data_IF_066399755355
#
_entry.id   IF_066399755355
#
_cell.length_a   1.000
_cell.length_b   1.000
_cell.length_c   1.000
_cell.angle_alpha   90.00
_cell.angle_beta   90.00
_cell.angle_gamma   90.00
#
_symmetry.space_group_name_H-M   'P 1'
#
loop_
_entity.id
_entity.type
_entity.pdbx_description
1 polymer ?
#
# COMPACT_ATOMS: atom_id res chain seq x y z
N UNK A 1 -31.73 47.77 -23.60
CA UNK A 1 -32.43 47.16 -22.75
C UNK A 1 -33.69 46.53 -22.73
N UNK A 2 -34.43 47.31 -22.97
CA UNK A 2 -36.13 46.73 -23.02
C UNK A 2 -36.61 45.30 -23.93
N UNK A 3 -35.29 44.72 -24.49
CA UNK A 3 -35.03 43.58 -25.52
C UNK A 3 -34.86 42.25 -24.53
N UNK A 4 -33.79 42.53 -23.52
CA UNK A 4 -33.16 42.00 -22.90
C UNK A 4 -34.13 41.25 -21.70
N UNK A 5 -35.32 42.35 -20.74
CA UNK A 5 -35.90 42.06 -19.80
C UNK A 5 -37.36 41.03 -20.50
N UNK A 6 -37.90 40.89 -21.65
CA UNK A 6 -39.05 40.08 -21.95
C UNK A 6 -38.25 38.81 -22.29
N UNK A 7 -36.94 38.43 -22.88
CA UNK A 7 -35.93 37.02 -22.81
C UNK A 7 -36.11 37.02 -21.30
N UNK A 8 -35.45 38.01 -20.52
CA UNK A 8 -35.21 37.23 -18.72
C UNK A 8 -36.90 36.89 -18.39
N UNK A 9 -37.60 37.37 -18.94
CA UNK A 9 -39.10 36.56 -18.40
C UNK A 9 -39.64 35.81 -18.63
N UNK A 10 -39.44 35.41 -19.92
CA UNK A 10 -39.49 34.36 -20.76
C UNK A 10 -38.81 32.89 -19.97
N UNK A 11 -38.04 33.25 -20.17
CA UNK A 11 -36.85 31.63 -19.06
C UNK A 11 -37.16 31.97 -17.97
N UNK A 12 -37.73 33.19 -16.78
CA UNK A 12 -38.02 32.73 -15.59
C UNK A 12 -39.35 32.27 -15.69
N UNK A 13 -40.16 32.71 -16.69
CA UNK A 13 -41.41 32.02 -16.93
C UNK A 13 -41.47 30.33 -17.08
N UNK A 14 -40.31 29.81 -17.95
CA UNK A 14 -40.31 28.59 -18.24
C UNK A 14 -39.62 27.71 -16.75
N UNK A 15 -38.76 28.37 -16.12
CA UNK A 15 -38.03 27.85 -15.20
C UNK A 15 -39.40 28.03 -13.98
N UNK A 16 -39.92 28.48 -13.99
CA UNK A 16 -40.77 28.32 -12.74
C UNK A 16 -42.20 27.36 -13.62
N UNK A 17 -42.54 27.57 -14.64
CA UNK A 17 -43.24 26.10 -15.00
C UNK A 17 -42.46 24.80 -14.77
N UNK A 18 -41.29 25.00 -15.08
CA UNK A 18 -40.79 23.62 -15.50
C UNK A 18 -40.87 23.45 -13.90
N UNK A 19 -40.16 23.98 -12.53
CA UNK A 19 -40.48 23.86 -11.05
C UNK A 19 -41.65 23.66 -10.44
N UNK A 20 -42.94 24.17 -11.19
CA UNK A 20 -44.22 23.92 -11.28
C UNK A 20 -44.94 22.27 -11.77
N UNK A 21 -44.07 22.59 -12.24
CA UNK A 21 -45.01 20.77 -13.11
C UNK A 21 -43.89 20.04 -13.19
N UNK A 22 -43.33 19.75 -11.73
CA UNK A 22 -43.03 17.72 -11.87
C UNK A 22 -44.13 17.19 -11.02
N UNK A 23 -45.38 16.86 -11.93
CA UNK A 23 -46.23 16.03 -11.70
C UNK A 23 -45.70 14.83 -10.94
N UNK A 24 -45.78 14.83 -9.77
CA UNK A 24 -46.50 13.13 -8.62
C UNK A 24 -47.04 12.31 -9.60
N UNK A 25 -46.00 11.83 -10.67
CA UNK A 25 -47.15 10.54 -10.70
C UNK A 25 -47.37 9.75 -9.42
N UNK A 26 -48.62 10.11 -8.86
CA UNK A 26 -48.72 8.77 -8.14
C UNK A 26 -49.43 7.97 -8.97
N UNK A 27 -48.12 6.82 -8.93
CA UNK A 27 -48.57 5.25 -9.74
C UNK A 27 -48.73 4.59 -8.39
N UNK A 28 -50.20 5.27 -7.95
CA UNK A 28 -51.63 4.30 -7.54
C UNK A 28 -51.43 3.07 -9.06
N UNK A 29 -51.09 2.39 -9.65
CA UNK A 29 -50.76 1.76 -10.60
C UNK A 29 -50.72 0.19 -9.99
N UNK A 30 -51.62 -0.15 -9.21
CA UNK A 30 -51.47 -1.73 -8.82
C UNK A 30 -51.64 -2.18 -10.16
N UNK A 31 -50.30 -2.75 -10.54
CA UNK A 31 -50.02 -3.97 -10.97
C UNK A 31 -49.54 -4.76 -10.28
N UNK A 32 -49.86 -6.14 -10.09
CA UNK A 32 -48.89 -7.58 -10.13
C UNK A 32 -47.96 -7.17 -11.05
N UNK A 33 -46.99 -6.46 -11.01
CA UNK A 33 -45.38 -6.43 -11.32
C UNK A 33 -44.55 -7.53 -10.25
N UNK A 34 -44.10 -8.52 -11.23
CA UNK A 34 -43.12 -9.49 -10.59
C UNK A 34 -41.72 -8.60 -10.47
N UNK A 35 -41.40 -9.29 -9.16
CA UNK A 35 -40.12 -8.67 -8.58
C UNK A 35 -38.96 -8.02 -9.70
N UNK A 36 -38.03 -7.18 -10.49
CA UNK A 36 -37.48 -7.36 -11.24
C UNK A 36 -36.17 -8.14 -10.97
N UNK A 37 -35.33 -9.08 -12.00
CA UNK A 37 -34.66 -9.99 -11.89
C UNK A 37 -33.85 -10.19 -10.93
N UNK A 38 -32.88 -8.88 -11.19
CA UNK A 38 -32.17 -9.09 -9.88
C UNK A 38 -32.27 -8.56 -8.68
N UNK A 39 -33.74 -8.45 -7.83
CA UNK A 39 -34.09 -8.17 -6.60
C UNK A 39 -34.37 -9.87 -6.70
N UNK A 40 -34.84 -10.52 -7.18
CA UNK A 40 -35.04 -12.23 -7.45
C UNK A 40 -34.06 -13.08 -6.79
N UNK A 41 -32.68 -12.56 -7.44
CA UNK A 41 -31.63 -13.34 -7.49
C UNK A 41 -30.86 -13.04 -6.02
N UNK A 42 -31.14 -11.30 -5.84
CA UNK A 42 -30.28 -11.05 -4.76
C UNK A 42 -30.62 -10.90 -3.87
N UNK A 43 -32.33 -11.07 -3.40
CA UNK A 43 -32.92 -11.01 -2.00
C UNK A 43 -32.89 -12.01 -1.17
N UNK A 44 -32.05 -11.48 0.02
CA UNK A 44 -31.85 -12.16 0.96
C UNK A 44 -30.55 -13.12 1.17
N UNK A 45 -29.79 -12.55 0.01
CA UNK A 45 -28.06 -13.30 -0.01
C UNK A 45 -27.65 -11.94 0.89
N UNK A 46 -26.41 -12.65 1.32
CA UNK A 46 -25.29 -12.14 2.34
C UNK A 46 -24.13 -11.39 1.43
N UNK A 47 -23.74 -10.25 1.73
CA UNK A 47 -22.63 -8.89 1.03
C UNK A 47 -21.75 -9.18 2.06
N UNK A 48 -20.55 -9.85 1.08
CA UNK A 48 -19.33 -9.99 1.85
C UNK A 48 -18.58 -9.37 1.26
N UNK A 49 -17.60 -8.18 2.44
CA UNK A 49 -16.57 -7.23 2.73
C UNK A 49 -15.03 -7.37 1.48
N UNK A 50 -15.14 -6.75 0.41
CA UNK A 50 -14.23 -7.07 -0.17
C UNK A 50 -14.56 -7.42 -1.62
N UNK A 51 -15.26 -8.16 -1.38
CA UNK A 51 -15.91 -9.39 -2.54
C UNK A 51 -17.33 -8.94 -3.14
N UNK A 52 -18.47 -8.82 -2.62
CA UNK A 52 -19.81 -8.58 -2.96
C UNK A 52 -20.45 -9.64 -2.87
N UNK A 53 -21.59 -10.13 -3.94
CA UNK A 53 -22.68 -11.71 -3.23
C UNK A 53 -21.64 -12.65 -4.02
N UNK A 54 -20.88 -13.17 -3.15
CA UNK A 54 -20.10 -14.23 -3.46
C UNK A 54 -21.38 -15.36 -4.35
N UNK A 55 -20.70 -15.58 -6.05
CA UNK A 55 -21.25 -16.61 -6.64
C UNK A 55 -22.36 -16.66 -7.34
N UNK A 56 -22.23 -14.94 -6.91
CA UNK A 56 -23.17 -14.08 -7.96
C UNK A 56 -22.84 -13.39 -9.06
N UNK A 57 -22.88 -12.07 -8.25
CA UNK A 57 -21.48 -10.76 -8.61
C UNK A 57 -20.56 -10.41 -7.94
N UNK A 58 -19.54 -9.94 -7.78
CA UNK A 58 -18.44 -9.27 -7.29
C UNK A 58 -17.95 -8.41 -8.02
N UNK A 59 -17.17 -7.53 -7.11
CA UNK A 59 -15.75 -6.30 -7.13
C UNK A 59 -14.81 -7.24 -8.05
N UNK A 60 -14.65 -8.01 -9.03
CA UNK A 60 -13.73 -8.78 -9.97
C UNK A 60 -14.71 -9.61 -11.33
N UNK A 61 -15.62 -9.17 -11.33
CA UNK A 61 -16.63 -9.82 -12.42
C UNK A 61 -16.44 -8.49 -13.95
N UNK A 62 -16.66 -9.07 -15.00
CA UNK A 62 -17.23 -7.82 -15.50
C UNK A 62 -18.66 -7.41 -15.96
N UNK A 63 -19.16 -7.07 -16.17
CA UNK A 63 -20.52 -6.37 -16.51
C UNK A 63 -21.33 -7.45 -17.58
N UNK A 64 -20.30 -7.99 -18.69
CA UNK A 64 -21.31 -8.33 -19.56
C UNK A 64 -21.72 -9.82 -19.11
N UNK A 65 -21.17 -10.07 -17.80
CA UNK A 65 -21.49 -11.61 -17.67
C UNK A 65 -22.63 -11.39 -16.81
N UNK A 66 -23.21 -10.23 -15.79
CA UNK A 66 -23.69 -9.88 -15.25
C UNK A 66 -25.46 -9.69 -15.67
N UNK A 67 -25.38 -8.97 -16.80
CA UNK A 67 -26.43 -8.79 -17.56
C UNK A 67 -27.15 -9.65 -17.88
N UNK A 68 -26.91 -10.98 -17.70
CA UNK A 68 -27.64 -12.08 -18.50
C UNK A 68 -28.39 -13.05 -16.95
N UNK A 69 -27.29 -12.44 -15.82
CA UNK A 69 -28.01 -12.95 -14.48
C UNK A 69 -28.86 -11.90 -13.72
N UNK A 70 -28.73 -10.60 -13.73
CA UNK A 70 -29.20 -9.59 -13.44
C UNK A 70 -30.28 -8.76 -13.83
N UNK A 71 -30.57 -8.85 -15.69
CA UNK A 71 -31.16 -8.53 -16.40
C UNK A 71 -30.46 -7.24 -16.91
N UNK A 72 -30.91 -6.13 -17.51
CA UNK A 72 -30.66 -5.49 -17.96
C UNK A 72 -30.62 -3.82 -17.11
N UNK A 73 -29.51 -3.29 -17.05
CA UNK A 73 -29.29 -2.32 -16.35
C UNK A 73 -30.08 -1.09 -16.69
N UNK A 74 -29.94 -0.26 -16.52
CA UNK A 74 -30.30 1.89 -16.70
C UNK A 74 -28.69 1.74 -16.81
N UNK A 75 -28.31 2.64 -18.07
CA UNK A 75 -27.18 3.47 -17.55
C UNK A 75 -27.30 5.02 -17.91
N UNK A 76 -26.47 5.71 -17.45
CA UNK A 76 -26.64 7.06 -17.12
C UNK A 76 -25.02 7.57 -17.72
N UNK A 77 -25.57 8.41 -18.79
CA UNK A 77 -24.52 9.42 -19.90
C UNK A 77 -23.81 10.30 -18.72
N UNK A 78 -24.13 10.86 -17.32
CA UNK A 78 -23.95 11.61 -16.87
C UNK A 78 -22.52 11.14 -15.98
N UNK A 79 -22.60 9.55 -16.12
CA UNK A 79 -22.54 8.27 -15.30
C UNK A 79 -21.61 6.94 -15.93
N UNK A 80 -20.84 7.62 -16.88
CA UNK A 80 -20.15 6.42 -17.85
C UNK A 80 -19.93 5.20 -16.90
N UNK A 81 -20.14 4.32 -17.69
CA UNK A 81 -19.26 2.89 -16.92
C UNK A 81 -20.19 2.49 -15.66
N UNK A 82 -21.40 3.26 -15.64
CA UNK A 82 -22.25 2.86 -14.25
C UNK A 82 -22.92 1.94 -14.55
N UNK A 83 -23.89 1.12 -14.10
CA UNK A 83 -25.21 0.34 -14.20
C UNK A 83 -25.84 0.64 -12.95
N UNK A 84 -27.38 0.96 -13.17
CA UNK A 84 -28.23 1.27 -12.15
C UNK A 84 -29.32 0.42 -12.04
N UNK A 85 -29.68 -0.53 -11.19
CA UNK A 85 -30.75 -1.46 -10.86
C UNK A 85 -31.59 -0.88 -9.59
N UNK A 86 -32.22 -0.07 -9.82
CA UNK A 86 -32.95 1.09 -9.42
C UNK A 86 -34.39 0.77 -9.28
N UNK A 87 -35.25 -0.10 -10.01
CA UNK A 87 -36.61 -0.38 -10.11
C UNK A 87 -37.43 -1.03 -9.11
N UNK A 88 -36.64 -1.80 -7.95
CA UNK A 88 -36.95 -3.05 -7.08
C UNK A 88 -37.16 -2.34 -6.01
N UNK A 89 -37.51 -3.19 -4.77
CA UNK A 89 -37.43 -2.76 -3.37
C UNK A 89 -36.06 -2.40 -3.22
N UNK A 90 -35.35 -2.75 -3.49
CA UNK A 90 -33.94 -1.88 -3.36
C UNK A 90 -32.77 -1.70 -4.37
N UNK A 91 -31.75 -0.64 -4.28
CA UNK A 91 -31.25 -0.47 -5.06
C UNK A 91 -30.16 -0.73 -5.10
N UNK A 92 -28.98 -1.15 -6.30
CA UNK A 92 -28.06 -1.49 -6.47
C UNK A 92 -26.92 -0.72 -7.64
N UNK A 93 -26.44 -0.23 -7.40
CA UNK A 93 -25.01 0.60 -8.70
C UNK A 93 -24.01 -0.28 -8.47
N UNK A 94 -23.57 -0.68 -9.65
CA UNK A 94 -22.53 -1.39 -9.99
C UNK A 94 -21.44 0.05 -11.16
N UNK A 95 -20.38 -0.06 -10.23
CA UNK A 95 -19.15 1.31 -11.14
C UNK A 95 -18.24 0.75 -11.54
N UNK A 96 -18.17 0.63 -12.50
CA UNK A 96 -16.87 -0.29 -13.61
C UNK A 96 -15.86 0.71 -13.50
N UNK A 97 -14.60 -0.10 -13.50
CA UNK A 97 -13.34 0.81 -13.96
C UNK A 97 -12.90 -0.07 -15.52
N UNK A 98 -12.16 1.07 -15.91
CA UNK A 98 -11.68 0.12 -17.41
C UNK A 98 -10.13 -0.75 -16.92
N UNK A 99 -10.08 -1.50 -17.35
CA UNK A 99 -9.24 -2.60 -16.80
C UNK A 99 -7.88 -2.67 -18.18
N UNK A 100 -6.79 -2.16 -17.89
CA UNK A 100 -6.13 -1.83 -19.17
C UNK A 100 -5.32 -3.31 -19.13
N UNK A 101 -4.77 -4.38 -18.63
CA UNK A 101 -4.55 -5.64 -18.63
C UNK A 101 -4.80 -6.43 -19.73
N UNK A 102 -6.28 -6.10 -19.44
CA UNK A 102 -7.01 -7.71 -20.49
C UNK A 102 -8.44 -6.57 -21.32
N UNK A 103 -8.00 -4.75 -21.28
CA UNK A 103 -8.82 -4.31 -21.94
C UNK A 103 -10.09 -4.40 -21.69
N UNK A 104 -10.89 -4.79 -20.65
CA UNK A 104 -12.12 -5.25 -20.39
C UNK A 104 -12.48 -4.21 -19.38
N UNK A 105 -13.70 -3.71 -19.17
CA UNK A 105 -14.52 -3.04 -17.99
C UNK A 105 -14.52 -3.97 -16.91
N UNK A 106 -14.12 -3.75 -15.56
CA UNK A 106 -14.48 -4.40 -14.03
C UNK A 106 -15.03 -4.20 -13.49
N UNK A 107 -16.32 -4.46 -12.98
CA UNK A 107 -17.01 -4.19 -11.52
C UNK A 107 -15.86 -3.41 -10.60
N UNK A 108 -15.92 -2.77 -10.17
CA UNK A 108 -14.74 -1.63 -9.12
C UNK A 108 -15.64 -1.60 -7.82
N UNK A 109 -16.95 -1.15 -8.03
CA UNK A 109 -17.31 -0.69 -6.45
C UNK A 109 -19.03 -1.78 -6.63
N UNK A 110 -19.52 -2.11 -5.94
CA UNK A 110 -21.30 -2.69 -5.61
C UNK A 110 -21.80 -1.82 -4.22
N UNK A 111 -22.25 -0.83 -4.82
CA UNK A 111 -23.15 -0.07 -4.00
C UNK A 111 -24.43 -0.06 -4.15
N UNK A 112 -25.05 -0.56 -2.39
CA UNK A 112 -26.26 -1.35 -2.09
C UNK A 112 -26.89 0.25 -1.30
N UNK A 113 -28.16 0.53 -1.53
CA UNK A 113 -29.20 2.29 -1.64
C UNK A 113 -30.69 1.14 -1.64
N UNK A 114 -31.31 2.19 -0.78
CA UNK A 114 -32.79 1.39 -0.35
C UNK A 114 -33.30 0.31 -0.02
N UNK A 115 -33.13 -0.09 1.27
CA UNK A 115 -33.78 -1.79 1.27
C UNK A 115 -34.61 -1.33 2.50
N UNK A 116 -36.05 -1.06 2.45
CA UNK A 116 -37.07 -0.99 3.48
C UNK A 116 -37.20 -1.96 4.06
N UNK A 117 -36.96 -2.85 3.57
CA UNK A 117 -36.85 -4.60 4.59
C UNK A 117 -35.57 -5.36 4.93
N UNK A 118 -34.81 -4.77 4.99
CA UNK A 118 -33.29 -4.99 4.88
C UNK A 118 -32.90 -6.33 4.72
N UNK A 119 -33.66 -6.84 4.19
CA UNK A 119 -33.56 -8.24 3.59
C UNK A 119 -31.95 -8.58 2.84
N UNK A 120 -30.75 -7.37 2.73
CA UNK A 120 -29.65 -7.74 2.27
C UNK A 120 -28.89 -7.43 3.33
N UNK A 121 -27.89 -8.05 3.95
CA UNK A 121 -26.92 -8.21 4.75
C UNK A 121 -25.46 -8.20 4.72
N UNK A 122 -24.95 -7.59 5.44
CA UNK A 122 -23.29 -8.01 5.36
C UNK A 122 -23.17 -9.34 6.11
N UNK A 123 -22.01 -9.72 5.39
CA UNK A 123 -21.69 -10.99 6.44
C UNK A 123 -21.54 -11.07 8.29
N UNK A 124 -21.49 -9.68 8.56
CA UNK A 124 -21.43 -9.25 10.15
C UNK A 124 -23.02 -9.10 10.37
N UNK A 125 -24.28 -8.81 9.82
CA UNK A 125 -24.99 -8.63 9.89
C UNK A 125 -25.23 -7.35 9.62
N UNK A 126 -25.30 -6.49 9.61
CA UNK A 126 -25.25 -5.08 9.26
C UNK A 126 -26.36 -4.46 7.48
N UNK A 127 -27.31 -3.83 8.12
CA UNK A 127 -28.03 -3.69 6.86
C UNK A 127 -28.44 -2.10 6.72
N UNK A 128 -28.87 -2.06 5.35
CA UNK A 128 -29.19 -0.39 5.50
C UNK A 128 -30.53 0.16 6.25
N UNK A 129 -30.06 1.17 7.13
CA UNK A 129 -30.90 1.64 8.47
C UNK A 129 -30.16 1.37 9.91
N UNK A 130 -29.61 0.31 9.89
CA UNK A 130 -28.95 -0.13 10.85
C UNK A 130 -28.16 1.58 11.51
N UNK A 131 -28.06 1.51 13.07
CA UNK A 131 -26.76 2.01 13.61
C UNK A 131 -25.15 2.27 13.21
N UNK A 132 -24.78 3.24 12.22
CA UNK A 132 -23.30 3.43 12.38
C UNK A 132 -22.65 3.31 13.59
N UNK A 133 -23.20 3.29 15.01
CA UNK A 133 -22.24 2.98 16.34
C UNK A 133 -22.65 1.46 16.18
N UNK A 134 -23.30 0.74 15.31
CA UNK A 134 -23.68 -0.91 15.49
C UNK A 134 -22.53 -1.35 14.60
N UNK A 135 -22.06 -0.33 13.70
CA UNK A 135 -20.92 -0.50 12.56
C UNK A 135 -19.68 -0.79 13.57
N UNK A 136 -19.73 0.24 14.08
CA UNK A 136 -18.13 0.74 14.99
C UNK A 136 -18.00 -1.00 15.60
N UNK A 137 -19.02 -1.20 16.51
CA UNK A 137 -19.25 -2.50 17.11
C UNK A 137 -18.58 -3.72 16.83
N UNK A 138 -19.65 -3.59 15.13
CA UNK A 138 -19.59 -5.02 14.65
C UNK A 138 -17.65 -5.06 13.81
N UNK A 139 -17.34 -4.04 13.40
CA UNK A 139 -16.12 -3.96 12.67
C UNK A 139 -14.95 -3.56 13.01
N UNK A 140 -15.05 -2.64 14.20
CA UNK A 140 -13.90 -2.23 15.33
C UNK A 140 -13.62 -0.93 14.91
N UNK A 141 -12.35 -0.40 15.09
CA UNK A 141 -12.38 1.08 14.91
C UNK A 141 -12.16 1.16 13.62
N UNK A 142 -12.81 2.13 12.88
CA UNK A 142 -12.69 2.79 11.34
C UNK A 142 -11.51 3.16 11.55
N UNK A 143 -11.06 2.97 9.81
CA UNK A 143 -9.44 3.36 9.52
C UNK A 143 -9.36 5.01 8.81
N UNK A 144 -10.44 5.34 8.07
CA UNK A 144 -10.89 6.57 7.61
C UNK A 144 -12.35 6.73 7.84
N UNK A 145 -12.55 7.85 8.78
CA UNK A 145 -13.76 8.73 9.06
C UNK A 145 -14.24 9.73 8.48
N UNK A 146 -15.05 9.90 7.35
CA UNK A 146 -15.64 10.90 6.84
C UNK A 146 -17.00 11.65 7.81
N UNK A 147 -17.58 12.96 7.54
CA UNK A 147 -18.63 13.77 8.15
C UNK A 147 -19.66 13.05 7.55
N UNK A 148 -19.67 12.21 6.70
CA UNK A 148 -20.92 11.28 6.24
C UNK A 148 -20.67 9.68 5.91
N UNK A 149 -19.71 9.41 6.75
CA UNK A 149 -19.50 7.68 6.61
C UNK A 149 -18.01 7.25 7.37
N UNK A 150 -17.95 5.91 7.15
CA UNK A 150 -16.86 5.09 8.13
C UNK A 150 -16.43 4.00 6.84
N UNK A 151 -15.23 4.05 6.60
CA UNK A 151 -14.75 3.15 5.85
C UNK A 151 -13.29 2.29 6.04
N UNK A 152 -13.38 1.02 5.68
CA UNK A 152 -12.40 -0.20 5.89
C UNK A 152 -11.81 -0.25 5.03
N UNK A 153 -10.66 -0.05 4.79
CA UNK A 153 -9.95 0.14 3.08
C UNK A 153 -9.60 -1.59 2.79
N UNK A 154 -8.88 -2.22 4.16
CA UNK A 154 -8.51 -3.45 4.31
C UNK A 154 -9.50 -4.41 3.69
N UNK A 155 -10.78 -4.44 4.17
CA UNK A 155 -11.76 -5.03 4.15
C UNK A 155 -12.42 -4.87 2.80
N UNK A 156 -11.96 -3.88 2.36
CA UNK A 156 -13.33 -3.75 0.80
C UNK A 156 -14.37 -3.16 1.48
N UNK A 157 -14.64 -2.28 2.21
CA UNK A 157 -16.45 -2.03 2.84
C UNK A 157 -16.30 -0.73 3.94
N UNK A 158 -17.17 -0.05 2.80
CA UNK A 158 -17.88 1.49 3.61
C UNK A 158 -19.24 1.40 3.68
N UNK A 159 -19.28 2.23 4.65
CA UNK A 159 -20.89 2.63 5.23
C UNK A 159 -21.20 4.67 4.68
N UNK A 160 -22.10 5.04 3.89
CA UNK A 160 -22.60 6.31 4.40
C UNK A 160 -23.71 6.08 5.19
N UNK A 161 -23.54 7.40 5.52
CA UNK A 161 -24.78 7.37 6.97
C UNK A 161 -26.07 8.74 6.71
N UNK A 162 -26.88 8.75 7.03
CA UNK A 162 -27.79 9.59 6.44
C UNK A 162 -27.68 10.76 8.04
N UNK A 163 -28.39 11.61 7.89
CA UNK A 163 -28.26 12.76 8.77
C UNK A 163 -29.02 11.87 10.11
N UNK A 164 -29.34 11.27 10.46
CA UNK A 164 -29.75 10.78 11.83
C UNK A 164 -28.80 9.32 12.49
N UNK A 165 -27.91 9.78 11.48
CA UNK A 165 -26.47 8.85 11.72
C UNK A 165 -26.97 6.96 11.00
N UNK A 166 -28.07 6.99 10.95
CA UNK A 166 -28.15 5.99 9.97
C UNK A 166 -27.95 5.13 8.93
N UNK A 167 -27.52 3.90 8.37
CA UNK A 167 -26.55 3.36 6.77
C UNK A 167 -27.51 3.85 5.98
N UNK A 168 -27.55 4.75 5.33
CA UNK A 168 -28.11 5.00 3.76
C UNK A 168 -27.45 4.25 2.88
N UNK A 169 -26.20 4.10 2.79
CA UNK A 169 -25.52 2.90 1.39
C UNK A 169 -24.33 2.08 2.43
N UNK A 170 -24.48 1.00 1.43
CA UNK A 170 -23.29 0.18 1.65
C UNK A 170 -22.51 0.15 0.72
N UNK A 171 -20.98 0.49 0.64
CA UNK A 171 -20.34 0.44 -0.50
C UNK A 171 -19.21 -1.20 -0.63
N UNK A 172 -19.35 -1.52 -1.28
CA UNK A 172 -18.23 -2.94 -1.37
C UNK A 172 -17.53 -2.07 -2.26
N UNK A 173 -15.91 -2.06 -2.38
CA UNK A 173 -15.12 -2.15 -3.45
C UNK A 173 -13.94 -3.32 -3.18
N UNK A 174 -13.34 -3.46 -4.70
CA UNK A 174 -12.25 -4.08 -4.72
C UNK A 174 -11.10 -4.17 -4.00
N UNK A 175 -10.74 -4.86 -2.71
CA UNK A 175 -9.49 -4.83 -2.03
C UNK A 175 -8.38 -4.87 -2.73
N UNK A 176 -7.89 -3.37 -3.33
CA UNK A 176 -6.77 -4.17 -4.09
C UNK A 176 -5.76 -4.77 -3.67
N UNK A 177 -5.29 -5.79 -4.26
CA UNK A 177 -4.33 -6.28 -4.16
C UNK A 177 -3.50 -6.06 -5.21
N UNK A 178 -2.26 -5.44 -3.98
CA UNK A 178 -0.82 -4.82 -4.60
C UNK A 178 -0.33 -5.68 -5.94
N UNK A 179 -1.01 -5.28 -7.38
CA UNK A 179 -0.76 -5.84 -8.30
C UNK A 179 0.97 -5.38 -8.79
N UNK A 180 2.01 -6.15 -8.41
CA UNK A 180 3.42 -5.99 -8.23
C UNK A 180 3.58 -5.70 -10.27
N UNK A 181 4.05 -4.09 -10.64
CA UNK A 181 4.66 -4.15 -11.87
C UNK A 181 5.13 -5.82 -12.04
N UNK A 182 4.69 -5.56 -13.67
CA UNK A 182 5.16 -6.76 -14.51
C UNK A 182 7.34 -7.17 -14.01
N UNK A 183 8.04 -5.76 -14.31
CA UNK A 183 9.36 -6.38 -13.41
C UNK A 183 9.55 -6.22 -12.47
N UNK A 184 8.53 -6.31 -11.50
CA UNK A 184 8.98 -7.24 -9.74
C UNK A 184 8.83 -8.67 -9.74
N UNK A 185 8.01 -9.03 -10.79
CA UNK A 185 7.80 -10.85 -11.18
C UNK A 185 9.30 -11.16 -11.59
N UNK A 186 8.79 -12.69 -11.67
CA UNK A 186 10.07 -13.26 -12.28
C UNK A 186 10.04 -13.79 -14.12
N UNK A 187 11.17 -12.61 -14.36
CA UNK A 187 11.62 -12.98 -15.86
C UNK A 187 12.76 -13.77 -16.26
N UNK A 188 12.79 -14.34 -17.01
CA UNK A 188 14.29 -15.29 -17.33
C UNK A 188 14.82 -14.03 -17.87
N UNK A 189 15.85 -13.68 -17.75
CA UNK A 189 16.73 -12.90 -18.58
C UNK A 189 18.28 -13.51 -19.41
N UNK A 190 18.34 -13.58 -20.54
CA UNK A 190 19.22 -14.23 -21.55
C UNK A 190 20.37 -13.85 -21.57
N UNK A 191 21.16 -12.82 -21.13
CA UNK A 191 22.39 -12.79 -21.01
C UNK A 191 22.75 -12.96 -19.41
N UNK A 192 24.99 -13.38 -19.56
CA UNK A 192 25.24 -13.52 -18.60
C UNK A 192 24.94 -12.08 -17.18
N UNK A 193 24.64 -12.70 -16.38
CA UNK A 193 24.35 -11.24 -15.18
C UNK A 193 25.81 -11.60 -14.58
N UNK A 194 26.66 -10.42 -13.95
CA UNK A 194 27.92 -10.33 -12.72
C UNK A 194 26.91 -9.87 -11.56
N UNK A 195 27.66 -10.60 -10.10
CA UNK A 195 27.10 -10.04 -9.28
C UNK A 195 27.91 -8.82 -8.49
N UNK A 196 27.66 -7.90 -8.30
CA UNK A 196 28.30 -6.43 -8.20
C UNK A 196 27.89 -6.61 -6.65
N UNK A 197 29.18 -6.11 -5.25
CA UNK A 197 28.71 -5.53 -4.52
C UNK A 197 28.98 -3.44 -4.01
N UNK A 198 27.85 -3.28 -3.71
CA UNK A 198 27.96 -2.05 -3.68
C UNK A 198 27.63 -1.76 -2.17
N UNK A 199 28.97 -1.67 -1.02
CA UNK A 199 29.03 -1.22 0.19
C UNK A 199 28.37 -2.55 0.91
N UNK A 200 27.35 -3.02 1.34
CA UNK A 200 26.26 -3.79 2.04
C UNK A 200 24.96 -4.63 1.28
N UNK A 201 25.28 -4.38 -0.20
CA UNK A 201 23.97 -4.69 -1.02
C UNK A 201 24.59 -5.27 -2.24
N UNK A 202 23.90 -6.24 -2.05
CA UNK A 202 24.36 -7.21 -3.59
C UNK A 202 23.36 -6.72 -4.40
N UNK A 203 24.32 -6.60 -5.97
CA UNK A 203 23.19 -6.81 -7.42
C UNK A 203 23.75 -7.04 -8.06
N UNK A 204 22.87 -8.12 -9.43
CA UNK A 204 23.28 -8.70 -10.42
C UNK A 204 23.47 -7.66 -11.91
N UNK A 205 23.92 -7.39 -12.75
CA UNK A 205 23.83 -6.62 -13.89
C UNK A 205 24.50 -7.28 -14.99
N UNK A 206 24.34 -7.20 -16.25
CA UNK A 206 24.64 -7.27 -17.26
C UNK A 206 26.38 -7.50 -17.28
N UNK A 207 27.22 -8.80 -17.21
CA UNK A 207 28.48 -8.31 -17.70
C UNK A 207 28.82 -7.63 -18.65
N UNK A 208 28.33 -6.66 -19.30
CA UNK A 208 28.88 -6.02 -20.51
C UNK A 208 28.41 -4.32 -20.24
N UNK A 209 27.71 -4.42 -18.89
CA UNK A 209 27.44 -3.00 -18.29
C UNK A 209 29.38 -2.32 -17.58
N UNK A 210 29.29 -1.31 -17.93
CA UNK A 210 30.45 -0.69 -17.10
C UNK A 210 29.95 0.30 -16.23
N UNK A 211 31.06 0.46 -14.93
CA UNK A 211 31.31 1.61 -14.22
C UNK A 211 31.31 2.53 -14.71
N UNK A 212 30.49 3.54 -14.48
CA UNK A 212 30.30 5.19 -14.25
C UNK A 212 30.95 6.08 -12.85
N UNK A 213 31.48 6.68 -13.00
CA UNK A 213 31.81 7.99 -11.42
C UNK A 213 30.69 8.72 -11.81
N UNK A 214 29.85 9.27 -10.96
CA UNK A 214 28.75 9.84 -11.12
C UNK A 214 29.54 11.16 -10.22
N UNK A 215 29.19 12.35 -9.85
CA UNK A 215 29.76 13.29 -8.87
C UNK A 215 28.53 13.40 -7.68
N UNK A 216 29.44 13.80 -6.49
CA UNK A 216 28.95 14.01 -5.25
C UNK A 216 27.92 13.39 -4.51
N UNK A 217 26.82 12.74 -4.99
CA UNK A 217 25.92 12.31 -4.09
C UNK A 217 25.73 10.43 -4.46
N UNK A 218 26.15 9.99 -5.58
CA UNK A 218 25.92 8.23 -5.81
C UNK A 218 27.47 7.89 -5.45
N UNK A 219 26.80 6.33 -4.75
CA UNK A 219 27.88 5.80 -4.27
C UNK A 219 28.33 4.65 -5.47
N UNK A 220 27.33 4.35 -6.27
CA UNK A 220 27.85 4.29 -7.62
C UNK A 220 27.13 3.82 -8.98
N UNK A 221 27.36 3.70 -10.39
CA UNK A 221 26.55 3.69 -11.30
C UNK A 221 27.58 2.70 -12.32
N UNK A 222 26.60 2.66 -13.26
CA UNK A 222 27.01 2.05 -14.23
C UNK A 222 25.73 2.01 -15.46
N UNK A 223 26.41 2.30 -16.87
CA UNK A 223 26.22 2.25 -18.46
C UNK A 223 25.86 1.48 -19.00
N UNK A 224 25.28 1.22 -19.78
CA UNK A 224 25.12 -0.26 -20.92
C UNK A 224 25.76 0.64 -22.12
N UNK A 225 26.75 0.11 -22.64
CA UNK A 225 27.33 0.71 -24.00
C UNK A 225 26.74 0.49 -25.10
N UNK A 226 25.52 -0.52 -25.34
CA UNK A 226 24.75 -0.66 -26.06
C UNK A 226 23.78 -0.02 -26.64
N UNK A 227 22.87 -0.23 -25.23
CA UNK A 227 21.57 0.49 -25.42
C UNK A 227 21.53 2.34 -24.59
N UNK A 228 22.44 2.14 -23.85
CA UNK A 228 21.89 3.27 -23.33
C UNK A 228 21.90 3.57 -21.94
N UNK A 229 21.18 2.32 -21.23
CA UNK A 229 20.38 2.55 -20.53
C UNK A 229 21.35 2.90 -19.18
N UNK A 230 21.02 3.26 -17.91
CA UNK A 230 22.13 4.10 -16.87
C UNK A 230 21.49 3.14 -15.70
N UNK A 231 22.44 2.72 -15.01
CA UNK A 231 22.11 2.26 -13.43
C UNK A 231 22.79 3.71 -12.47
N UNK A 232 21.60 4.31 -11.38
CA UNK A 232 22.51 4.80 -10.13
C UNK A 232 22.50 4.49 -8.97
N UNK A 233 23.15 4.70 -8.29
CA UNK A 233 22.86 4.34 -6.34
C UNK A 233 23.32 5.22 -5.45
N UNK A 234 22.16 5.66 -4.84
CA UNK A 234 22.68 6.52 -4.29
C UNK A 234 22.21 6.21 -2.72
N UNK A 235 22.70 6.92 -1.87
CA UNK A 235 21.98 6.91 -0.28
C UNK A 235 22.26 7.83 0.96
N UNK A 236 21.41 8.30 1.37
CA UNK A 236 21.00 8.93 2.47
C UNK A 236 21.23 8.44 3.68
N UNK A 237 21.69 9.10 4.86
CA UNK A 237 21.09 8.68 5.84
C UNK A 237 20.21 9.30 6.92
N UNK A 238 19.49 8.65 8.13
CA UNK A 238 18.59 9.33 9.02
C UNK A 238 18.84 10.48 9.38
N UNK A 239 18.26 11.95 9.61
CA UNK A 239 18.86 13.01 10.93
C UNK A 239 17.42 13.15 11.50
N UNK A 240 17.84 14.14 12.52
CA UNK A 240 16.44 14.77 12.97
C UNK A 240 15.37 15.16 12.14
N UNK A 241 15.46 15.50 10.85
CA UNK A 241 14.70 16.15 10.37
C UNK A 241 13.90 15.41 9.02
N UNK A 242 14.92 14.02 8.88
CA UNK A 242 14.77 13.49 7.29
C UNK A 242 14.68 12.43 8.06
N UNK A 243 13.04 11.72 7.84
CA UNK A 243 12.18 10.36 7.44
C UNK A 243 12.49 9.75 5.78
N UNK A 244 11.83 8.34 6.08
CA UNK A 244 11.90 7.55 4.73
C UNK A 244 10.70 7.74 3.91
N UNK A 245 9.55 8.63 4.05
CA UNK A 245 8.75 9.47 3.57
C UNK A 245 9.20 10.58 3.17
N UNK A 246 9.55 11.75 3.77
CA UNK A 246 10.71 12.71 3.45
C UNK A 246 11.39 12.28 2.12
N UNK A 247 12.34 11.47 2.64
CA UNK A 247 12.91 11.01 1.41
C UNK A 247 12.42 10.59 0.25
N UNK A 248 11.81 9.50 0.58
CA UNK A 248 10.69 9.20 -1.11
C UNK A 248 9.98 10.56 -1.66
N UNK A 249 9.20 11.61 -0.70
CA UNK A 249 9.04 12.60 -1.39
C UNK A 249 9.90 13.54 -2.38
N UNK A 250 11.66 13.63 -1.33
CA UNK A 250 12.09 14.55 -2.03
C UNK A 250 13.05 13.50 -3.43
N UNK A 251 12.96 11.96 -3.61
CA UNK A 251 13.42 11.56 -4.41
C UNK A 251 12.07 11.63 -5.40
N UNK A 252 10.74 11.71 -5.33
CA UNK A 252 10.39 11.75 -6.34
C UNK A 252 10.20 12.78 -6.80
N UNK A 253 10.42 14.30 -5.92
CA UNK A 253 10.38 15.25 -6.50
C UNK A 253 11.67 15.56 -7.61
N UNK A 254 12.94 15.29 -7.14
CA UNK A 254 14.03 15.34 -8.56
C UNK A 254 14.17 14.17 -9.40
N UNK A 255 13.48 12.79 -9.22
CA UNK A 255 13.45 11.68 -10.30
C UNK A 255 12.14 11.69 -10.98
N UNK A 256 11.41 12.03 -10.56
CA UNK A 256 10.14 11.13 -11.28
C UNK A 256 9.52 12.99 -11.08
N UNK A 257 8.65 13.10 -12.34
CA UNK A 257 7.69 14.05 -12.70
C UNK A 257 6.09 13.08 -12.81
N UNK A 258 5.88 12.01 -13.38
CA UNK A 258 4.69 11.50 -12.35
C UNK A 258 5.01 9.90 -12.34
N UNK A 259 4.64 9.62 -11.19
CA UNK A 259 4.51 7.92 -11.09
C UNK A 259 3.19 7.29 -11.48
N UNK A 260 3.47 6.57 -12.52
CA UNK A 260 2.88 5.30 -13.12
C UNK A 260 2.68 4.56 -12.54
N UNK A 261 2.88 4.45 -11.33
CA UNK A 261 2.04 3.22 -10.37
C UNK A 261 0.91 3.38 -9.44
N UNK A 262 -0.17 3.05 -9.17
CA UNK A 262 -1.14 3.61 -8.12
C UNK A 262 -0.39 3.52 -6.82
N UNK A 263 -0.83 4.89 -6.25
CA UNK A 263 -0.30 5.47 -5.09
C UNK A 263 -0.32 4.10 -3.69
N UNK A 264 -1.68 3.34 -3.83
CA UNK A 264 -1.25 1.86 -2.81
C UNK A 264 -0.33 0.87 -2.98
N UNK A 265 -0.09 0.56 -4.49
CA UNK A 265 0.91 -0.43 -4.48
C UNK A 265 2.10 0.26 -4.73
N UNK A 266 2.77 1.23 -4.12
CA UNK A 266 3.93 1.59 -4.41
C UNK A 266 4.38 1.48 -3.24
N UNK A 267 4.34 0.86 -2.09
CA UNK A 267 4.60 0.40 -1.02
C UNK A 267 4.71 -0.79 -0.84
N UNK A 268 6.40 -1.62 -0.33
CA UNK A 268 6.46 -2.80 -0.73
C UNK A 268 5.67 -3.53 0.48
N UNK A 269 5.28 -4.93 0.72
CA UNK A 269 4.60 -5.76 1.28
C UNK A 269 5.80 -6.12 2.06
N UNK A 270 4.84 -6.75 3.45
CA UNK A 270 6.24 -7.75 4.43
C UNK A 270 6.95 -8.06 3.44
N UNK A 271 6.45 -9.62 2.95
CA UNK A 271 7.07 -10.49 1.92
C UNK A 271 8.32 -10.04 1.00
N UNK A 272 7.83 -9.40 0.31
CA UNK A 272 9.03 -8.80 -0.27
C UNK A 272 9.82 -7.99 0.20
N UNK A 273 9.61 -6.98 1.28
CA UNK A 273 10.84 -6.68 2.21
C UNK A 273 11.69 -7.63 2.53
N UNK A 274 11.24 -8.84 3.41
CA UNK A 274 11.95 -9.50 3.77
C UNK A 274 12.84 -10.21 2.27
N UNK A 275 12.25 -10.73 1.02
CA UNK A 275 13.39 -10.34 0.05
C UNK A 275 14.73 -9.58 -0.28
N UNK A 276 14.38 -8.51 -0.03
CA UNK A 276 15.46 -7.54 -0.31
C UNK A 276 16.03 -7.64 1.05
N UNK A 277 15.41 -7.74 2.25
CA UNK A 277 16.26 -7.71 3.82
C UNK A 277 16.17 -6.18 4.02
N UNK A 278 15.14 -5.71 3.70
CA UNK A 278 14.57 -4.09 4.09
C UNK A 278 13.58 -3.93 5.02
N UNK A 279 13.74 -2.83 5.58
CA UNK A 279 12.87 -2.42 6.58
C UNK A 279 11.91 -1.73 6.07
N UNK A 280 11.71 -0.91 5.31
CA UNK A 280 11.03 -0.08 4.30
C UNK A 280 11.18 -0.22 3.08
N UNK A 281 10.17 -0.04 1.84
CA UNK A 281 10.19 -0.11 0.58
C UNK A 281 9.56 0.70 -0.10
N UNK A 282 9.65 1.44 -1.37
CA UNK A 282 8.91 2.07 -1.75
C UNK A 282 9.52 1.78 -3.40
N UNK A 283 8.77 1.84 -4.46
CA UNK A 283 9.07 1.45 -5.75
C UNK A 283 8.01 3.02 -6.51
N UNK A 284 8.68 3.25 -7.96
CA UNK A 284 8.16 4.54 -8.81
C UNK A 284 8.59 3.77 -10.04
N UNK A 285 7.80 3.87 -11.20
CA UNK A 285 7.85 3.67 -12.39
C UNK A 285 7.61 5.59 -13.46
N UNK A 286 8.04 5.98 -14.62
CA UNK A 286 7.49 7.23 -14.87
C UNK A 286 8.14 7.36 -16.17
N UNK A 287 7.98 7.99 -16.78
CA UNK A 287 8.40 8.27 -18.24
C UNK A 287 8.64 9.98 -18.05
N UNK A 288 9.99 10.63 -18.27
CA UNK A 288 10.77 11.65 -18.94
C UNK A 288 9.37 12.63 -19.48
N UNK A 289 9.63 14.06 -19.12
CA UNK A 289 8.45 14.84 -19.65
C UNK A 289 8.90 15.03 -21.46
N UNK A 290 10.10 14.77 -21.66
CA UNK A 290 10.32 14.71 -22.61
C UNK A 290 10.28 13.28 -24.06
N UNK A 291 9.15 12.07 -23.13
CA UNK A 291 9.20 11.35 -23.33
C UNK A 291 10.68 10.05 -23.88
N UNK A 292 11.65 10.67 -23.62
CA UNK A 292 13.03 10.24 -24.44
C UNK A 292 13.56 8.83 -23.15
N UNK A 293 13.15 8.86 -21.79
CA UNK A 293 13.12 7.72 -21.10
C UNK A 293 12.50 7.43 -20.21
N UNK A 294 12.52 6.55 -20.45
CA UNK A 294 11.66 5.77 -19.12
C UNK A 294 12.58 5.43 -17.63
N UNK A 295 11.97 5.70 -16.18
CA UNK A 295 12.71 5.50 -15.24
C UNK A 295 12.06 4.77 -14.21
N UNK A 296 12.82 3.55 -13.66
CA UNK A 296 12.22 2.75 -12.70
C UNK A 296 12.98 2.56 -11.55
N UNK A 297 12.50 3.00 -10.25
CA UNK A 297 13.02 3.05 -9.50
C UNK A 297 12.38 2.27 -8.21
N UNK A 298 13.23 1.74 -6.79
CA UNK A 298 13.65 1.36 -5.77
C UNK A 298 14.21 2.08 -5.12
N UNK A 299 13.11 2.47 -3.93
CA UNK A 299 13.57 3.33 -2.15
C UNK A 299 13.74 2.06 -1.39
N UNK A 300 14.69 2.04 -0.56
CA UNK A 300 14.41 1.03 0.45
C UNK A 300 15.48 1.98 1.92
N UNK A 301 14.44 1.76 3.15
CA UNK A 301 15.24 1.65 4.31
C UNK A 301 16.41 0.53 4.57
N UNK A 302 16.77 0.92 5.51
CA UNK A 302 17.42 -0.43 6.01
C UNK A 302 18.08 -0.21 7.17
N UNK A 303 17.51 -0.18 8.47
CA UNK A 303 18.27 -0.23 10.05
C UNK A 303 19.30 -1.32 10.16
N UNK A 304 20.11 0.03 10.70
CA UNK A 304 21.60 -0.71 10.96
C UNK A 304 21.95 -0.26 12.20
N UNK A 305 23.30 -0.69 12.74
CA UNK A 305 24.22 -0.73 14.23
C UNK A 305 25.29 0.05 13.61
N UNK A 306 26.06 0.68 12.83
CA UNK A 306 27.26 1.31 13.02
C UNK A 306 27.72 1.95 14.19
N UNK A 307 29.19 1.23 14.67
CA UNK A 307 29.36 1.82 15.56
C UNK A 307 28.85 2.09 16.82
N UNK A 308 27.69 0.86 17.32
CA UNK A 308 26.83 0.97 18.04
C UNK A 308 26.00 2.24 18.42
N UNK A 309 25.68 2.33 17.30
CA UNK A 309 24.41 3.67 16.48
C UNK A 309 23.84 3.20 16.06
N UNK A 310 21.72 3.39 16.66
CA UNK A 310 21.07 3.17 15.42
C UNK A 310 20.85 4.38 14.44
N UNK A 311 20.98 3.64 13.54
CA UNK A 311 21.04 4.34 12.06
C UNK A 311 20.32 4.12 10.99
N UNK A 312 19.29 4.64 10.33
CA UNK A 312 18.42 4.00 9.17
C UNK A 312 19.20 4.73 8.13
N UNK A 313 19.53 3.78 7.25
CA UNK A 313 19.89 4.36 5.77
C UNK A 313 19.16 4.20 5.16
N UNK A 314 18.83 5.36 3.82
CA UNK A 314 17.93 4.86 2.81
C UNK A 314 18.60 5.61 1.74
N UNK A 315 18.25 4.14 0.84
CA UNK A 315 18.79 3.49 -0.35
C UNK A 315 18.04 4.11 -2.16
N UNK A 316 18.41 4.80 -2.43
CA UNK A 316 17.82 4.93 -3.83
C UNK A 316 18.93 4.02 -5.53
N UNK A 317 17.47 3.36 -5.68
CA UNK A 317 18.47 2.34 -7.11
C UNK A 317 17.03 2.83 -7.92
N UNK A 318 18.01 3.62 -9.34
CA UNK A 318 17.25 4.34 -9.85
C UNK A 318 18.05 3.62 -11.77
N UNK A 319 17.03 3.17 -12.33
CA UNK A 319 17.43 2.92 -13.50
C UNK A 319 16.77 3.51 -14.80
N UNK A 320 17.18 3.99 -15.59
CA UNK A 320 16.93 5.06 -16.60
C UNK A 320 16.97 4.09 -17.94
N UNK A 321 16.14 3.96 -18.68
CA UNK A 321 16.08 3.20 -20.34
C UNK A 321 15.35 3.93 -21.23
N UNK A 322 16.70 4.37 -22.01
CA UNK A 322 16.02 5.15 -23.29
C UNK A 322 14.94 4.59 -24.06
N UNK A 323 14.21 5.68 -24.78
CA UNK A 323 12.73 5.40 -25.25
C UNK A 323 13.22 5.99 -26.90
N UNK A 324 12.40 5.13 -27.54
CA UNK A 324 12.39 5.69 -29.21
C UNK A 324 11.37 6.99 -29.20
N UNK A 325 11.86 8.37 -29.22
CA UNK A 325 11.20 9.42 -29.58
C UNK A 325 10.15 9.19 -30.64
N UNK A 326 10.32 8.66 -31.47
CA UNK A 326 9.14 8.17 -32.40
C UNK A 326 7.82 7.08 -32.06
N UNK A 327 7.80 6.75 -31.17
CA UNK A 327 7.16 5.35 -30.26
C UNK A 327 6.98 4.76 -29.14
N UNK A 328 7.01 6.66 -28.44
CA UNK A 328 7.09 6.62 -26.68
C UNK A 328 5.41 5.81 -26.53
N UNK A 329 5.71 4.77 -26.03
CA UNK A 329 4.89 3.72 -25.44
C UNK A 329 4.94 4.14 -23.35
N UNK A 330 3.99 3.93 -23.11
CA UNK A 330 3.84 4.05 -21.47
C UNK A 330 4.11 2.98 -21.04
N UNK A 331 3.81 1.76 -21.94
CA UNK A 331 4.15 0.00 -21.29
C UNK A 331 5.39 -0.11 -21.70
N UNK A 332 6.24 -0.63 -20.76
CA UNK A 332 7.11 -1.27 -21.31
C UNK A 332 7.56 -2.57 -22.31
N UNK A 333 8.05 -3.02 -23.38
CA UNK A 333 8.04 -4.00 -23.96
C UNK A 333 9.19 -5.24 -22.95
N UNK A 334 8.77 -6.37 -23.38
CA UNK A 334 8.69 -7.83 -23.48
C UNK A 334 10.84 -7.67 -22.58
N UNK A 335 11.17 -7.23 -23.76
CA UNK A 335 12.94 -7.17 -23.17
C UNK A 335 13.39 -5.75 -22.12
N UNK A 336 12.59 -4.91 -22.05
CA UNK A 336 12.47 -4.21 -20.99
C UNK A 336 12.24 -4.32 -19.67
N UNK A 337 11.12 -5.04 -19.87
CA UNK A 337 10.53 -6.04 -18.63
C UNK A 337 11.65 -6.94 -17.93
N UNK A 338 12.21 -7.94 -19.01
CA UNK A 338 12.91 -9.26 -18.57
C UNK A 338 14.40 -8.32 -17.73
N UNK A 339 14.78 -7.29 -18.64
CA UNK A 339 15.89 -6.30 -17.70
C UNK A 339 15.92 -5.88 -16.46
N UNK A 340 14.66 -5.07 -16.07
CA UNK A 340 14.66 -4.51 -15.07
C UNK A 340 14.28 -5.43 -14.16
N UNK A 341 13.64 -6.55 -14.26
CA UNK A 341 13.19 -7.57 -13.63
C UNK A 341 14.73 -7.99 -13.01
N UNK A 342 15.64 -8.55 -13.88
CA UNK A 342 16.91 -9.39 -13.84
C UNK A 342 17.79 -8.37 -12.56
N UNK A 343 17.71 -6.73 -12.90
CA UNK A 343 18.35 -5.95 -11.85
C UNK A 343 17.94 -6.06 -11.18
N UNK A 344 16.47 -5.09 -10.77
CA UNK A 344 15.38 -4.88 -9.44
C UNK A 344 15.36 -6.05 -8.50
N UNK A 345 15.20 -7.17 -9.31
CA UNK A 345 14.69 -8.34 -7.82
C UNK A 345 16.38 -8.85 -7.72
N UNK A 346 17.28 -8.92 -8.24
CA UNK A 346 18.65 -9.69 -7.47
C UNK A 346 19.18 -8.37 -6.93
N UNK A 347 18.51 -7.33 -6.39
CA UNK A 347 18.73 -6.48 -5.17
C UNK A 347 18.88 -7.31 -3.74
N UNK A 348 19.87 -7.39 -2.85
CA UNK A 348 19.25 -8.02 -1.37
C UNK A 348 20.42 -7.39 -1.18
N UNK A 349 20.09 -6.88 0.57
CA UNK A 349 20.78 -6.33 1.36
C UNK A 349 21.33 -7.19 2.42
N UNK A 350 22.69 -7.47 3.01
CA UNK A 350 23.17 -8.20 3.80
C UNK A 350 22.43 -7.95 5.23
N UNK A 351 21.91 -9.57 5.81
CA UNK A 351 21.07 -9.81 6.73
C UNK A 351 19.57 -9.03 6.83
N UNK A 352 18.85 -9.77 8.07
CA UNK A 352 17.66 -10.62 7.50
C UNK A 352 17.03 -8.16 7.85
N UNK A 353 15.95 -8.29 7.79
CA UNK A 353 15.05 -6.90 8.78
C UNK A 353 15.14 -7.15 9.87
N UNK A 354 15.84 -6.46 10.89
CA UNK A 354 15.64 -5.84 11.80
C UNK A 354 13.91 -5.76 12.58
N UNK A 355 13.84 -6.12 13.31
CA UNK A 355 12.44 -5.82 13.95
C UNK A 355 12.39 -4.73 14.17
N UNK A 356 11.43 -3.91 14.47
CA UNK A 356 11.17 -2.43 14.48
C UNK A 356 11.17 -3.20 16.12
N UNK A 357 11.25 -2.78 17.19
CA UNK A 357 11.07 -2.41 18.49
C UNK A 357 10.10 -1.64 19.24
N UNK A 358 10.43 -0.49 18.02
CA UNK A 358 9.55 1.01 18.42
C UNK A 358 8.32 1.12 17.71
N UNK A 359 7.60 0.73 18.21
CA UNK A 359 6.18 0.68 17.75
C UNK A 359 4.88 0.73 18.22
N UNK A 360 5.14 1.10 19.75
CA UNK A 360 3.76 1.33 20.51
C UNK A 360 3.49 2.81 21.71
N UNK A 361 2.50 3.12 20.95
CA UNK A 361 2.29 4.51 21.71
C UNK A 361 2.49 4.08 23.46
N UNK A 362 2.99 4.83 24.05
CA UNK A 362 3.46 4.80 25.55
C UNK A 362 4.30 3.97 25.77
N UNK A 363 5.70 3.26 25.48
CA UNK A 363 6.68 2.85 26.19
C UNK A 363 6.93 3.37 27.86
N UNK A 364 6.39 2.50 28.50
CA UNK A 364 6.80 2.80 29.87
C UNK A 364 8.08 3.18 30.49
N UNK A 365 8.46 4.47 30.82
CA UNK A 365 10.35 4.77 31.08
C UNK A 365 11.29 3.23 31.33
N UNK A 366 10.34 2.31 32.30
CA UNK A 366 11.14 0.80 32.01
C UNK A 366 11.39 0.26 30.59
N UNK A 367 10.29 0.30 29.57
CA UNK A 367 10.69 -0.35 28.79
C UNK A 367 11.67 0.11 28.07
N UNK A 368 12.20 1.48 27.93
CA UNK A 368 12.93 2.05 26.95
C UNK A 368 14.17 2.04 27.37
N UNK A 369 14.26 1.62 29.45
CA UNK A 369 15.93 1.44 29.70
C UNK A 369 16.22 0.18 28.80
N UNK A 370 15.26 -0.98 28.52
CA UNK A 370 15.68 -2.57 28.11
C UNK A 370 15.99 -2.55 26.74
N UNK A 371 15.14 -1.93 25.95
CA UNK A 371 15.22 -1.97 24.48
C UNK A 371 16.63 -1.75 24.01
N UNK A 372 17.53 -0.98 24.28
CA UNK A 372 18.75 -0.79 23.12
C UNK A 372 19.55 -2.43 23.33
N UNK A 373 19.29 -2.75 25.01
CA UNK A 373 19.80 -4.36 25.51
C UNK A 373 19.59 -5.54 24.00
N UNK A 374 17.92 -5.47 24.23
CA UNK A 374 16.81 -6.48 23.75
C UNK A 374 17.90 -6.35 21.65
N UNK A 375 17.71 -5.17 21.56
CA UNK A 375 18.11 -4.91 20.36
C UNK A 375 19.27 -5.10 19.66
N UNK A 376 20.37 -4.93 20.89
CA UNK A 376 21.42 -5.72 20.41
C UNK A 376 21.76 -7.06 20.23
N UNK A 377 21.60 -7.76 21.45
CA UNK A 377 21.19 -9.40 20.99
C UNK A 377 20.67 -9.99 20.25
N UNK A 378 19.07 -9.28 19.87
CA UNK A 378 18.44 -9.92 18.30
C UNK A 378 19.53 -9.44 16.94
N UNK A 379 20.29 -8.03 17.10
CA UNK A 379 21.20 -8.30 15.69
C UNK A 379 22.12 -9.19 16.21
N UNK A 380 23.24 -9.11 17.31
CA UNK A 380 24.23 -10.36 16.97
C UNK A 380 23.70 -11.71 16.51
N UNK A 381 22.66 -12.34 17.58
CA UNK A 381 21.89 -13.29 17.03
C UNK A 381 21.71 -13.59 15.49
N UNK A 382 21.11 -12.41 14.92
CA UNK A 382 20.88 -12.24 13.25
C UNK A 382 22.14 -12.46 12.75
N UNK A 383 23.47 -11.22 13.04
CA UNK A 383 24.26 -11.49 11.83
C UNK A 383 25.52 -12.40 12.63
N UNK A 384 25.39 -13.07 13.71
CA UNK A 384 26.55 -14.06 14.37
C UNK A 384 27.70 -13.09 14.18
N UNK A 385 27.22 -12.04 14.89
CA UNK A 385 28.43 -11.20 15.81
C UNK A 385 28.74 -11.77 17.12
N UNK A 386 28.82 -12.96 17.48
CA UNK A 386 29.01 -13.00 18.76
C UNK A 386 30.41 -12.44 19.28
N UNK A 387 31.21 -11.58 19.43
CA UNK A 387 32.26 -11.35 19.73
C UNK A 387 32.41 -9.76 20.02
N UNK A 388 31.22 -9.23 18.79
CA UNK A 388 30.46 -7.83 19.08
C UNK A 388 29.38 -7.64 20.15
N UNK A 389 28.47 -8.96 20.29
CA UNK A 389 27.64 -9.21 21.55
C UNK A 389 28.32 -9.07 23.00
N UNK A 390 29.62 -9.75 23.01
CA UNK A 390 30.29 -10.05 23.98
C UNK A 390 30.68 -8.79 24.60
N UNK A 391 31.62 -8.21 23.55
CA UNK A 391 31.94 -6.56 23.93
C UNK A 391 31.09 -5.80 24.51
N UNK A 392 30.25 -6.02 23.95
CA UNK A 392 28.92 -4.72 24.40
C UNK A 392 28.62 -5.52 25.64
N UNK A 393 28.33 -6.41 25.81
CA UNK A 393 27.35 -7.09 27.18
C UNK A 393 28.46 -6.43 28.89
N UNK A 394 30.36 -6.90 28.26
CA UNK A 394 31.02 -6.66 29.06
C UNK A 394 31.02 -5.11 29.15
N UNK A 395 31.40 -3.87 28.44
CA UNK A 395 31.05 -2.54 28.37
C UNK A 395 29.66 -2.07 29.43
N UNK A 396 28.47 -2.89 28.93
CA UNK A 396 27.55 -2.51 29.63
C UNK A 396 27.46 -3.01 31.27
N UNK A 397 28.05 -4.18 31.22
CA UNK A 397 28.53 -4.34 33.16
C UNK A 397 29.23 -3.78 33.67
N UNK A 398 30.57 -3.58 32.70
CA UNK A 398 31.35 -2.17 33.51
C UNK A 398 31.02 -1.15 33.83
N UNK A 399 30.08 -0.22 33.08
CA UNK A 399 29.58 0.83 32.94
C UNK A 399 28.25 0.40 34.42
N UNK A 400 27.45 -0.17 34.34
CA UNK A 400 27.07 -0.52 35.70
C UNK A 400 27.28 -0.78 36.87
N UNK A 401 28.59 -1.72 36.99
CA UNK A 401 29.56 -1.78 38.33
C UNK A 401 30.12 -0.84 38.64
N UNK A 402 30.64 0.24 37.48
CA UNK A 402 31.06 1.43 38.31
C UNK A 402 30.40 2.62 38.25
N UNK A 403 29.16 2.36 38.86
CA UNK A 403 28.08 3.48 39.38
C UNK A 403 27.26 4.33 38.24
N UNK A 404 27.48 4.54 36.75
CA UNK A 404 27.12 5.76 36.38
C UNK A 404 25.70 5.48 35.87
N UNK A 405 25.36 4.35 36.18
CA UNK A 405 23.70 4.78 35.95
C UNK A 405 23.53 3.85 37.34
N UNK A 406 22.72 5.04 38.12
CA UNK A 406 22.37 4.64 39.26
C UNK A 406 20.86 4.60 38.76
N UNK A 407 20.21 3.63 39.57
CA UNK A 407 18.87 3.00 39.49
C UNK A 407 18.10 4.55 39.98
N UNK A 408 16.93 4.93 39.29
CA UNK A 408 16.34 6.42 40.02
C UNK A 408 15.22 5.51 41.01
N UNK A 409 14.84 4.38 40.61
CA UNK A 409 14.13 3.38 41.66
C UNK A 409 14.41 1.85 41.93
N UNK A 410 13.72 1.58 42.91
CA UNK A 410 13.89 0.13 43.70
C UNK A 410 13.04 -1.03 42.66
N UNK A 411 12.09 -0.40 41.45
CA UNK A 411 11.93 -1.69 40.44
C UNK A 411 12.93 -1.54 39.46
N UNK A 412 13.70 -0.03 38.71
CA UNK A 412 14.80 0.01 38.25
C UNK A 412 16.00 -1.37 38.33
N UNK A 413 16.52 -1.56 40.17
CA UNK A 413 16.76 -2.02 40.46
C UNK A 413 17.05 -3.74 40.21
N UNK A 414 15.82 -4.16 40.17
CA UNK A 414 14.79 -5.67 40.00
C UNK A 414 15.02 -5.46 38.35
N UNK A 415 14.81 -4.90 37.51
CA UNK A 415 14.97 -5.01 36.12
C UNK A 415 16.24 -5.17 36.15
N UNK A 416 17.29 -4.61 36.29
CA UNK A 416 18.64 -4.25 35.91
C UNK A 416 19.54 -5.45 36.35
N UNK A 417 19.22 -6.19 37.58
CA UNK A 417 20.00 -7.38 37.91
C UNK A 417 18.90 -8.19 37.25
N UNK A 418 17.56 -8.34 36.66
CA UNK A 418 17.21 -9.51 35.96
C UNK A 418 18.27 -9.73 34.05
N UNK A 419 18.17 -8.24 33.84
CA UNK A 419 18.59 -8.00 32.43
C UNK A 419 20.25 -8.54 32.43
N UNK A 420 21.08 -7.96 33.55
CA UNK A 420 22.17 -8.92 34.52
C UNK A 420 22.67 -10.26 34.31
N UNK A 421 21.53 -10.96 34.74
CA UNK A 421 20.78 -12.49 34.68
C UNK A 421 21.02 -13.36 33.76
N UNK A 422 19.98 -12.35 32.54
CA UNK A 422 20.11 -12.64 31.20
C UNK A 422 21.04 -13.13 30.45
N UNK A 423 21.92 -11.45 30.45
CA UNK A 423 23.26 -11.28 30.04
C UNK A 423 24.36 -12.24 30.06
N UNK A 424 24.39 -12.71 31.51
CA UNK A 424 25.05 -13.78 32.32
C UNK A 424 24.88 -14.97 31.68
N UNK A 425 23.22 -15.64 31.52
CA UNK A 425 23.02 -16.77 30.88
C UNK A 425 23.20 -16.87 29.34
N UNK A 426 23.61 -15.45 28.92
CA UNK A 426 24.06 -15.42 27.40
C UNK A 426 25.12 -15.77 27.43
N UNK A 427 26.01 -14.75 28.11
CA UNK A 427 27.34 -15.27 27.99
C UNK A 427 27.67 -16.37 28.54
N UNK A 428 27.36 -17.04 29.73
CA UNK A 428 27.59 -18.88 29.77
C UNK A 428 27.20 -19.31 28.52
N UNK A 429 25.97 -19.76 28.27
CA UNK A 429 25.67 -20.10 27.01
C UNK A 429 26.35 -19.82 25.54
N UNK A 430 26.70 -18.91 25.10
CA UNK A 430 28.01 -18.66 24.28
C UNK A 430 29.20 -19.03 24.59
N UNK A 431 29.66 -18.51 25.56
CA UNK A 431 31.32 -18.84 25.97
C UNK A 431 31.92 -20.50 26.28
N UNK A 432 30.20 -20.95 26.61
CA UNK A 432 30.51 -22.74 27.24
C UNK A 432 30.36 -23.43 25.92
N UNK A 433 30.19 -23.30 24.58
CA UNK A 433 29.79 -23.51 23.57
C UNK A 433 31.55 -23.31 22.52
N UNK A 434 32.17 -22.42 22.80
CA UNK A 434 33.31 -21.88 22.28
C UNK A 434 34.27 -22.90 22.86
N UNK A 435 34.12 -23.10 24.18
CA UNK A 435 34.91 -24.10 25.22
C UNK A 435 35.02 -25.60 24.51
N UNK A 436 34.05 -25.71 23.71
CA UNK A 436 33.93 -27.23 23.18
C UNK A 436 33.91 -27.32 21.70
N UNK A 437 34.69 -26.37 21.25
CA UNK A 437 35.40 -25.71 20.13
C UNK A 437 36.86 -26.11 19.53
N UNK A 438 37.59 -26.31 20.65
CA UNK A 438 38.76 -25.68 20.63
C UNK A 438 39.81 -27.25 21.05
#
# INVERSE_FOLDING_TARGET
>A
MKKNIIIFCIYLSFMLAYCATSPQKDHSAQSDLESPQYEQVLRGKILKAGVGFTGLVTVYDTPAVKHDLLGTPREDLEFPFTYFYDDGSFSITFACEFNRKDMNFRINQIILERDPDQLIKTSKGIALGDDIALVKEKYGKAYDEYSDGVVYPELGIGFIKDANDTIAEIIIYRIPKPELPKWLEYHLYPEELQRIEVLDMQIELPASWEEKIYQENSIAGYDDPETGASLLISKAYEDEHFSFVTFVYLQEAIFIEENLIPENDRLLTEDMLKYFGANRGYIAQSVSGDGTKRNYMMIFEKTRYPNNIYQDYYYTISLDIPLDTLNISIEPDEKEVELVSAIMRSISFNGPPLPELKNEETLQPETEAILPTLEAIITAAVFRDLEGLCAYLLDFKRTYDEQIITPRSSNEEGILEEILDITKEINETFMGSVKNIV
#
